data_IF_903714621232
#
_entry.id   IF_903714621232
#
_cell.length_a   1.000
_cell.length_b   1.000
_cell.length_c   1.000
_cell.angle_alpha   90.00
_cell.angle_beta   90.00
_cell.angle_gamma   90.00
#
_symmetry.space_group_name_H-M   'P 1'
#
loop_
_entity.id
_entity.type
_entity.pdbx_description
1 polymer ?
#
# COMPACT_ATOMS: atom_id res chain seq x y z
N UNK A 1 12.91 -8.33 8.44
CA UNK A 1 12.74 -7.43 7.87
C UNK A 1 11.97 -6.61 8.00
N UNK A 2 11.59 -4.92 7.93
CA UNK A 2 10.20 -4.65 7.99
C UNK A 2 9.42 -4.33 7.31
N UNK A 3 7.95 -4.72 7.69
CA UNK A 3 6.99 -4.89 6.59
C UNK A 3 6.48 -3.08 6.52
N UNK A 4 5.64 -2.80 5.51
CA UNK A 4 4.89 -1.46 5.51
C UNK A 4 3.88 -1.57 4.85
N UNK A 5 2.87 -1.11 5.67
CA UNK A 5 1.55 -1.62 5.39
C UNK A 5 1.34 0.51 4.61
N UNK A 6 0.40 0.21 3.31
CA UNK A 6 0.22 1.31 2.34
C UNK A 6 -0.97 1.80 1.96
N UNK A 7 -1.72 2.67 3.26
CA UNK A 7 -3.23 2.51 2.19
C UNK A 7 -3.36 3.80 1.53
N UNK A 8 -4.62 3.98 0.26
CA UNK A 8 -4.47 5.11 -0.59
C UNK A 8 -3.51 4.52 -1.91
N UNK A 9 -4.25 4.40 -2.37
CA UNK A 9 -3.22 4.52 -3.95
C UNK A 9 -3.81 5.08 -5.04
N UNK A 10 -3.65 6.79 -4.27
CA UNK A 10 -4.21 7.64 -5.23
C UNK A 10 -2.79 8.26 -5.96
N UNK A 11 -3.06 9.46 -7.08
CA UNK A 11 -1.79 9.52 -7.68
C UNK A 11 -0.42 9.90 -7.02
N UNK A 12 -0.47 10.61 -5.84
CA UNK A 12 0.80 10.37 -5.07
C UNK A 12 1.46 9.44 -4.34
N UNK A 13 -0.21 8.10 -3.61
CA UNK A 13 0.27 7.45 -2.86
C UNK A 13 0.70 6.36 -4.12
N UNK A 14 0.60 5.90 -4.92
CA UNK A 14 1.29 5.08 -6.25
C UNK A 14 3.09 5.28 -6.12
N UNK A 15 2.86 6.62 -6.38
CA UNK A 15 4.84 6.71 -6.45
C UNK A 15 5.31 6.61 -5.25
N UNK A 16 5.06 7.00 -4.26
CA UNK A 16 5.31 6.67 -3.23
C UNK A 16 5.69 5.30 -2.08
N UNK A 17 4.25 4.50 -2.45
CA UNK A 17 4.59 3.26 -2.65
C UNK A 17 5.48 2.55 -3.28
N UNK A 18 5.14 2.90 -4.49
CA UNK A 18 6.35 2.85 -5.60
C UNK A 18 7.68 2.98 -4.80
N UNK A 19 8.13 3.53 -4.88
CA UNK A 19 10.10 3.88 -4.43
C UNK A 19 10.08 3.18 -3.11
N UNK A 20 9.04 3.25 -2.03
CA UNK A 20 9.52 1.90 -0.94
C UNK A 20 9.11 0.36 -1.18
N UNK A 21 8.98 -0.08 -2.75
CA UNK A 21 8.76 -1.68 -3.02
C UNK A 21 10.21 -1.27 -3.57
N UNK A 22 10.35 -0.22 -4.17
CA UNK A 22 12.06 0.18 -5.22
C UNK A 22 13.46 -0.17 -4.24
N UNK A 23 12.94 0.65 -2.98
CA UNK A 23 13.90 0.43 -2.06
C UNK A 23 13.96 -0.78 -1.08
N UNK A 24 13.25 -1.90 -1.30
CA UNK A 24 13.46 -3.10 -1.22
C UNK A 24 12.38 -3.46 0.50
N UNK A 25 11.44 -2.71 0.73
CA UNK A 25 10.77 -3.19 2.01
C UNK A 25 9.48 -3.98 1.46
N UNK A 26 8.96 -5.23 2.37
CA UNK A 26 8.13 -5.70 1.96
C UNK A 26 7.03 -4.62 2.49
N UNK A 27 5.94 -4.68 1.10
CA UNK A 27 5.34 -3.81 1.12
C UNK A 27 3.79 -4.63 1.04
N UNK A 28 2.96 -4.19 2.29
CA UNK A 28 1.57 -4.49 2.13
C UNK A 28 0.12 -2.99 1.77
N UNK A 29 -0.66 -3.31 0.75
CA UNK A 29 -1.47 -2.26 -0.04
C UNK A 29 -2.71 -2.74 -0.31
N UNK A 30 -3.40 -1.37 0.03
CA UNK A 30 -4.88 -1.48 0.31
C UNK A 30 -5.33 -0.05 -0.70
N UNK A 31 -6.27 -0.26 -1.17
CA UNK A 31 -7.03 0.85 -1.87
C UNK A 31 -8.32 0.59 -1.89
N UNK A 32 -9.36 1.35 -2.00
CA UNK A 32 -10.46 1.18 -2.27
C UNK A 32 -11.32 0.66 -3.69
N UNK A 33 -10.44 0.81 -4.66
CA UNK A 33 -10.51 0.45 -5.72
C UNK A 33 -9.10 0.08 -6.00
N UNK A 34 -9.09 -1.70 -6.03
CA UNK A 34 -8.29 -2.37 -6.46
C UNK A 34 -7.47 -2.52 -7.72
N UNK A 35 -7.52 -2.23 -8.49
CA UNK A 35 -7.37 -2.01 -9.77
C UNK A 35 -6.09 -1.13 -9.87
N UNK A 36 -6.29 -0.23 -9.12
CA UNK A 36 -5.15 0.91 -8.65
C UNK A 36 -3.77 0.15 -8.18
N UNK A 37 -4.10 -1.08 -7.58
CA UNK A 37 -2.20 -1.77 -6.60
C UNK A 37 -2.24 -2.60 -8.26
N UNK A 38 -2.57 -2.87 -9.32
CA UNK A 38 -2.28 -3.80 -9.91
C UNK A 38 -0.90 -3.56 -10.40
N UNK A 39 -0.04 -2.27 -10.80
CA UNK A 39 1.39 -2.22 -11.09
C UNK A 39 2.05 -1.92 -9.98
N UNK A 40 1.66 -2.19 -8.83
CA UNK A 40 2.52 -2.53 -7.45
C UNK A 40 2.80 -4.03 -7.19
N UNK A 41 1.31 -4.43 -7.52
CA UNK A 41 1.10 -5.89 -7.10
C UNK A 41 2.14 -6.72 -7.97
N UNK A 42 2.08 -6.39 -9.29
CA UNK A 42 3.45 -6.88 -10.39
C UNK A 42 4.55 -7.03 -9.95
N UNK A 43 4.59 -5.70 -9.29
CA UNK A 43 6.31 -5.52 -9.00
C UNK A 43 6.82 -5.79 -7.52
N UNK A 44 5.68 -6.87 -6.63
CA UNK A 44 6.09 -7.78 -5.52
C UNK A 44 4.94 -7.41 -4.00
N UNK A 45 4.13 -5.99 -4.65
CA UNK A 45 3.29 -5.85 -3.24
C UNK A 45 2.82 -6.95 -2.86
N UNK A 46 2.09 -7.05 -1.62
CA UNK A 46 1.16 -7.88 -1.42
C UNK A 46 -0.54 -7.23 -1.39
N UNK A 47 -1.17 -7.73 -2.01
CA UNK A 47 -2.91 -6.93 -1.41
C UNK A 47 -3.45 -7.16 -0.15
N UNK A 48 -4.10 -6.81 0.63
CA UNK A 48 -5.22 -7.03 1.50
C UNK A 48 -6.56 -6.26 1.12
N UNK A 49 -7.23 -7.32 1.41
CA UNK A 49 -8.81 -6.66 1.30
C UNK A 49 -9.46 -5.79 2.02
N UNK A 50 -8.85 -5.61 3.67
CA UNK A 50 -9.31 -4.88 4.35
C UNK A 50 -7.96 -3.56 4.80
N UNK A 51 -8.25 -2.70 5.55
CA UNK A 51 -7.26 -1.79 6.30
C UNK A 51 -6.87 -2.41 7.52
N UNK A 52 -7.34 -2.93 7.65
CA UNK A 52 -7.54 -4.22 9.20
C UNK A 52 -7.14 -5.01 8.96
N UNK A 53 -6.60 -5.76 7.84
CA UNK A 53 -6.06 -6.77 7.47
C UNK A 53 -4.67 -6.55 7.50
N UNK A 54 -4.63 -5.48 6.64
CA UNK A 54 -2.95 -4.74 6.28
C UNK A 54 -2.57 -4.27 7.46
N UNK A 55 -3.14 -3.58 8.50
CA UNK A 55 -2.17 -3.20 9.44
C UNK A 55 -2.16 -4.31 10.01
N UNK A 56 -2.97 -5.54 10.99
CA UNK A 56 -2.41 -6.57 11.43
C UNK A 56 -0.77 -6.95 10.86
N UNK A 57 -0.87 -7.29 9.32
CA UNK A 57 0.20 -7.67 9.03
C UNK A 57 1.58 -6.75 8.74
N UNK A 58 1.63 -5.81 9.51
CA UNK A 58 2.52 -4.46 8.49
C UNK A 58 3.16 -3.75 9.86
N UNK A 59 4.20 -3.77 10.22
CA UNK A 59 5.00 -2.94 11.80
C UNK A 59 4.65 -1.35 11.23
N UNK A 60 4.89 -0.77 10.47
CA UNK A 60 4.18 -0.07 10.55
C UNK A 60 3.27 0.70 8.87
N UNK A 61 2.35 1.49 9.22
CA UNK A 61 0.95 1.72 7.94
C UNK A 61 1.53 3.46 8.29
N UNK A 62 0.99 3.42 6.54
CA UNK A 62 1.07 5.05 5.75
C UNK A 62 0.11 4.80 5.38
N UNK A 63 -0.73 6.44 5.32
CA UNK A 63 -2.25 6.50 4.56
C UNK A 63 -2.19 7.52 4.24
N UNK A 64 -2.33 7.43 2.51
CA UNK A 64 -2.42 8.77 2.16
C UNK A 64 -3.78 8.63 1.51
N UNK A 65 -4.95 9.56 1.88
CA UNK A 65 -5.96 9.06 1.62
C UNK A 65 -6.72 10.39 1.09
N UNK A 66 -7.73 10.45 0.22
CA UNK A 66 -8.18 12.05 0.23
C UNK A 66 -9.23 12.47 1.26
N UNK A 67 -9.84 13.50 1.25
CA UNK A 67 -10.94 14.11 2.80
C UNK A 67 -11.95 13.32 1.99
N UNK A 68 -12.22 12.88 3.50
CA UNK A 68 -13.78 12.50 3.31
C UNK A 68 -14.94 13.97 3.00
N UNK A 69 -15.96 13.56 2.02
CA UNK A 69 -17.01 14.52 2.21
C UNK A 69 -18.01 13.73 3.28
#
# INVERSE_FOLDING_TARGET
>A
MKTIGFIGLGIMGQSMAGHLLAGGFALNVYNRTKSKADGLISRGATWFDTPGELAAHSDLVITIVGFPR
#
